data_IF_302675348194
#
_entry.id   IF_302675348194
#
_cell.length_a   1.000
_cell.length_b   1.000
_cell.length_c   1.000
_cell.angle_alpha   90.00
_cell.angle_beta   90.00
_cell.angle_gamma   90.00
#
_symmetry.space_group_name_H-M   'P 1'
#
loop_
_entity.id
_entity.type
_entity.pdbx_description
1 polymer ?
#
# COMPACT_ATOMS: atom_id res chain seq x y z
N UNK A 1 19.33 38.31 39.13
CA UNK A 1 19.08 37.83 37.78
C UNK A 1 19.78 37.23 36.91
N UNK A 2 20.45 36.36 37.36
CA UNK A 2 21.33 34.87 36.73
C UNK A 2 19.93 33.49 36.70
N UNK A 3 19.62 33.16 35.25
CA UNK A 3 19.03 31.95 35.24
C UNK A 3 17.92 31.57 33.92
N UNK A 4 17.56 32.55 33.27
CA UNK A 4 16.67 32.06 32.02
C UNK A 4 17.91 32.31 30.62
N UNK A 5 18.73 32.89 30.06
CA UNK A 5 19.52 32.62 29.14
C UNK A 5 20.68 31.33 29.05
N UNK A 6 21.27 31.26 30.09
CA UNK A 6 22.30 30.72 30.15
C UNK A 6 21.71 28.85 29.94
N UNK A 7 20.24 28.59 30.05
CA UNK A 7 20.04 27.25 29.62
C UNK A 7 19.25 27.18 28.41
N UNK A 8 19.42 27.88 28.25
CA UNK A 8 18.56 27.81 26.04
C UNK A 8 19.81 27.48 25.40
N UNK A 9 21.19 28.01 26.00
CA UNK A 9 22.22 28.23 25.17
C UNK A 9 22.66 26.61 25.41
N UNK A 10 22.41 26.22 26.77
CA UNK A 10 22.95 24.71 26.79
C UNK A 10 22.56 23.76 26.18
N UNK A 11 21.30 23.71 25.75
CA UNK A 11 20.32 22.91 25.30
C UNK A 11 20.72 23.07 23.98
N UNK A 12 20.93 24.11 23.54
CA UNK A 12 20.92 24.49 22.00
C UNK A 12 22.55 23.95 21.42
N UNK A 13 23.78 23.85 23.03
CA UNK A 13 24.98 23.62 22.42
C UNK A 13 24.59 22.05 22.57
N UNK A 14 23.74 21.41 22.93
CA UNK A 14 23.66 19.83 22.81
C UNK A 14 23.60 19.75 22.07
N UNK A 15 22.50 20.24 21.00
CA UNK A 15 21.73 19.98 19.70
C UNK A 15 22.83 19.75 18.62
N UNK A 16 23.72 21.39 19.11
CA UNK A 16 25.15 21.36 17.72
C UNK A 16 25.99 20.49 18.16
N UNK A 17 25.97 19.90 19.11
CA UNK A 17 27.36 18.65 19.15
C UNK A 17 26.93 17.38 18.74
N UNK A 18 25.96 16.77 19.06
CA UNK A 18 25.35 15.20 18.29
C UNK A 18 25.36 15.47 17.02
N UNK A 19 24.81 17.14 16.21
CA UNK A 19 24.87 16.94 14.84
C UNK A 19 25.90 17.06 14.47
N UNK A 20 27.32 17.03 14.76
CA UNK A 20 28.19 17.32 14.31
C UNK A 20 29.07 15.92 14.07
N UNK A 21 28.82 15.13 15.28
CA UNK A 21 29.08 13.84 16.12
C UNK A 21 28.25 12.93 14.64
N UNK A 22 27.15 13.49 14.39
CA UNK A 22 26.59 12.39 13.31
C UNK A 22 27.06 12.93 11.86
N UNK A 23 27.12 14.08 11.58
CA UNK A 23 28.01 14.50 10.33
C UNK A 23 29.37 13.73 10.31
N UNK A 24 29.84 13.86 11.32
CA UNK A 24 31.15 13.01 11.67
C UNK A 24 31.36 11.27 11.37
N UNK A 25 29.84 11.26 12.03
CA UNK A 25 30.02 9.66 11.20
C UNK A 25 29.26 9.08 10.06
N UNK A 26 28.77 9.98 9.33
CA UNK A 26 28.52 9.85 7.82
C UNK A 26 29.45 10.60 6.85
N UNK A 27 30.77 10.54 7.49
CA UNK A 27 31.70 10.71 6.79
C UNK A 27 31.98 12.56 6.23
N UNK A 28 31.19 13.29 6.59
CA UNK A 28 31.38 14.47 6.48
C UNK A 28 32.08 15.59 7.80
N UNK A 29 33.18 15.34 8.11
CA UNK A 29 33.68 15.58 9.42
C UNK A 29 33.93 17.45 9.27
N UNK A 30 33.22 17.84 8.82
CA UNK A 30 33.36 19.70 8.93
C UNK A 30 32.61 19.93 10.28
N UNK A 31 33.81 20.54 11.04
CA UNK A 31 33.93 21.24 12.47
C UNK A 31 34.22 20.20 13.84
N UNK A 32 34.71 19.00 13.36
CA UNK A 32 35.18 17.58 14.07
C UNK A 32 35.81 18.52 15.35
N UNK A 33 37.00 19.42 15.34
CA UNK A 33 37.51 20.40 15.87
C UNK A 33 37.25 21.28 16.98
N UNK A 34 35.70 21.45 16.62
CA UNK A 34 35.30 22.38 18.17
C UNK A 34 34.39 21.21 18.62
N UNK A 35 33.95 19.82 18.29
CA UNK A 35 33.39 18.51 19.28
C UNK A 35 33.92 18.68 20.99
N UNK A 36 35.27 18.84 20.90
CA UNK A 36 35.88 18.75 22.01
C UNK A 36 35.71 19.91 23.72
N UNK A 37 35.51 21.14 22.72
CA UNK A 37 34.95 22.12 23.57
C UNK A 37 34.12 22.42 23.94
N UNK A 38 32.74 21.84 22.74
CA UNK A 38 31.37 22.31 23.36
C UNK A 38 31.40 21.34 23.93
N UNK A 39 31.42 19.53 24.59
CA UNK A 39 31.32 18.91 25.42
C UNK A 39 31.67 19.04 26.54
N UNK A 40 32.85 19.85 26.78
CA UNK A 40 33.46 19.95 28.16
C UNK A 40 32.54 21.22 28.62
N UNK A 41 31.87 21.94 27.84
CA UNK A 41 30.81 23.12 28.47
C UNK A 41 29.54 22.25 28.98
N UNK A 42 29.08 21.62 27.76
CA UNK A 42 27.78 20.88 28.13
C UNK A 42 27.65 20.06 29.77
N UNK A 43 29.11 19.29 29.97
CA UNK A 43 28.93 18.47 31.42
C UNK A 43 29.03 19.47 32.55
N UNK A 44 29.26 20.41 32.23
CA UNK A 44 28.92 21.69 33.41
C UNK A 44 27.61 22.53 33.58
N UNK A 45 26.49 21.71 32.88
CA UNK A 45 25.06 22.10 32.85
C UNK A 45 24.13 21.28 33.82
N UNK A 46 22.84 22.26 34.69
CA UNK A 46 22.13 21.22 35.55
C UNK A 46 21.17 20.93 34.97
N UNK A 47 20.50 19.76 35.47
CA UNK A 47 19.29 18.46 34.94
C UNK A 47 18.20 19.28 35.13
N UNK A 48 17.11 18.92 34.53
CA UNK A 48 15.69 19.49 35.26
C UNK A 48 15.14 18.11 35.25
N UNK A 49 13.77 18.11 36.78
CA UNK A 49 13.20 17.26 37.16
C UNK A 49 11.91 17.01 36.51
N UNK A 50 11.11 16.23 36.17
CA UNK A 50 9.90 15.85 35.72
C UNK A 50 8.66 16.61 36.47
N UNK A 51 7.83 17.34 36.35
CA UNK A 51 6.44 17.53 35.86
C UNK A 51 5.53 17.10 34.71
N UNK A 52 4.13 16.88 34.91
CA UNK A 52 3.36 16.30 33.91
C UNK A 52 3.27 16.75 32.62
N UNK A 53 2.81 15.46 31.43
CA UNK A 53 2.78 15.77 30.24
C UNK A 53 1.33 16.53 29.68
N UNK A 54 1.31 17.38 28.45
CA UNK A 54 0.07 17.24 27.50
C UNK A 54 0.64 17.26 26.54
N UNK A 55 -0.44 16.50 25.82
CA UNK A 55 -0.39 16.62 24.08
C UNK A 55 -0.74 17.57 23.37
N UNK A 56 0.18 17.87 22.40
CA UNK A 56 0.01 18.47 21.22
C UNK A 56 -0.31 18.31 20.13
N UNK A 57 -0.65 18.66 18.83
CA UNK A 57 -1.01 17.93 17.32
C UNK A 57 -0.22 18.48 16.38
N UNK A 58 0.68 17.75 16.04
CA UNK A 58 1.43 18.38 15.00
C UNK A 58 1.54 18.20 13.47
N UNK A 59 1.97 18.85 12.86
CA UNK A 59 2.45 18.57 11.27
C UNK A 59 3.95 19.08 11.14
N UNK A 60 4.49 18.10 10.20
CA UNK A 60 5.86 18.11 9.61
C UNK A 60 5.45 18.44 7.72
N UNK A 61 5.89 19.55 7.15
CA UNK A 61 5.93 19.95 5.88
C UNK A 61 7.00 19.81 5.45
N UNK A 62 6.85 19.39 4.80
CA UNK A 62 8.18 19.06 3.56
C UNK A 62 8.00 20.27 2.56
N UNK A 63 9.18 21.06 2.51
CA UNK A 63 9.40 21.89 0.67
C UNK A 63 10.57 21.72 0.37
N UNK A 64 10.46 22.54 -0.56
CA UNK A 64 11.78 22.27 -1.36
C UNK A 64 13.01 22.43 -1.02
N UNK A 65 13.02 23.42 0.28
CA UNK A 65 14.38 24.19 0.81
C UNK A 65 14.27 24.21 2.22
N UNK A 66 13.27 24.13 2.98
CA UNK A 66 13.39 23.94 4.41
C UNK A 66 12.26 23.34 4.99
N UNK A 67 12.19 22.16 5.55
CA UNK A 67 10.69 21.93 6.39
C UNK A 67 10.39 22.69 7.62
N UNK A 68 9.13 22.77 7.30
CA UNK A 68 8.66 23.55 9.20
C UNK A 68 7.66 22.61 9.54
N UNK A 69 7.24 22.61 10.75
CA UNK A 69 6.46 22.28 11.65
C UNK A 69 5.57 23.29 12.44
N UNK A 70 4.35 22.97 12.06
CA UNK A 70 3.05 23.49 12.75
C UNK A 70 2.66 22.47 13.94
N UNK A 71 1.80 22.99 15.09
CA UNK A 71 1.54 22.34 16.22
C UNK A 71 0.46 23.16 16.84
N UNK A 72 -0.60 22.29 17.24
CA UNK A 72 -2.00 23.07 17.48
C UNK A 72 -2.31 22.23 19.12
N UNK A 73 -2.87 23.08 19.59
CA UNK A 73 -3.65 22.59 21.24
C UNK A 73 -5.11 21.64 20.69
N UNK A 74 -5.59 21.34 19.62
CA UNK A 74 -6.71 20.48 19.37
C UNK A 74 -6.53 19.82 18.14
N UNK A 75 -6.68 18.64 17.84
CA UNK A 75 -7.11 17.06 16.48
C UNK A 75 -7.16 18.02 15.35
N UNK A 76 -8.49 18.76 15.65
CA UNK A 76 -9.30 19.02 14.61
C UNK A 76 -8.40 20.29 13.65
N UNK A 77 -8.10 21.43 13.73
CA UNK A 77 -7.03 22.60 13.96
C UNK A 77 -6.26 22.40 12.49
N UNK A 78 -5.22 20.84 12.92
CA UNK A 78 -4.34 20.10 12.00
C UNK A 78 -4.07 19.72 11.04
N UNK A 79 -6.33 19.58 10.59
CA UNK A 79 -6.59 19.30 9.32
C UNK A 79 -7.19 20.45 8.06
N UNK A 80 -7.23 21.42 8.82
CA UNK A 80 -8.18 22.11 8.27
C UNK A 80 -7.16 23.25 6.73
N UNK A 81 -5.90 23.04 6.77
CA UNK A 81 -4.27 23.53 5.99
C UNK A 81 -3.84 23.26 5.49
N UNK A 82 -3.44 21.62 5.60
CA UNK A 82 -2.61 20.55 4.99
C UNK A 82 -3.14 19.84 4.39
N UNK A 83 -2.76 19.31 3.29
CA UNK A 83 -3.67 18.55 2.46
C UNK A 83 -2.76 17.61 1.35
N UNK A 84 -1.46 18.09 1.75
CA UNK A 84 -0.88 17.39 0.45
C UNK A 84 -0.20 15.89 1.02
N UNK A 85 0.50 14.90 0.31
CA UNK A 85 0.66 13.44 0.82
C UNK A 85 2.33 13.59 0.98
N UNK A 86 2.77 14.92 1.17
CA UNK A 86 4.03 14.62 1.71
C UNK A 86 4.25 15.87 2.69
N UNK A 87 3.29 15.60 3.77
CA UNK A 87 3.33 15.96 5.04
C UNK A 87 3.14 15.01 6.27
N UNK A 88 3.94 15.14 7.45
CA UNK A 88 4.19 14.00 8.32
C UNK A 88 3.04 14.31 10.36
N UNK A 89 2.77 13.63 9.92
CA UNK A 89 1.36 13.93 11.13
C UNK A 89 1.63 13.05 11.94
N UNK A 90 2.10 13.75 13.77
CA UNK A 90 2.28 13.12 14.43
C UNK A 90 2.04 13.85 15.86
N UNK A 91 1.75 12.92 17.08
CA UNK A 91 0.92 13.55 18.57
C UNK A 91 2.79 13.48 19.27
N UNK A 92 2.35 14.79 19.87
CA UNK A 92 3.91 14.89 21.19
C UNK A 92 3.44 14.91 22.08
N UNK A 93 3.93 14.44 23.22
CA UNK A 93 3.27 14.50 24.52
C UNK A 93 4.47 15.48 25.34
N UNK A 94 4.53 16.62 25.36
CA UNK A 94 5.33 18.01 26.46
C UNK A 94 4.89 18.24 27.70
N UNK A 95 5.71 18.90 28.34
CA UNK A 95 5.80 19.05 29.34
C UNK A 95 4.04 20.13 29.98
N UNK A 96 3.70 19.89 31.24
CA UNK A 96 2.10 20.75 31.30
C UNK A 96 2.28 22.33 30.86
N UNK A 97 3.67 22.29 31.59
CA UNK A 97 3.86 23.88 31.68
C UNK A 97 4.74 24.58 30.53
N UNK A 98 4.76 23.56 29.70
CA UNK A 98 5.47 24.29 28.57
C UNK A 98 5.44 25.88 27.76
N UNK A 99 6.36 26.49 26.92
CA UNK A 99 5.67 27.60 26.39
C UNK A 99 5.62 27.48 25.20
N UNK A 100 5.63 28.41 24.15
CA UNK A 100 5.09 28.12 23.04
C UNK A 100 5.99 27.77 22.02
N UNK A 101 7.91 28.39 22.71
CA UNK A 101 8.60 28.14 22.16
C UNK A 101 9.14 27.08 22.07
N UNK A 102 9.01 26.79 23.77
CA UNK A 102 9.43 24.84 23.77
C UNK A 102 8.78 24.02 22.89
N UNK A 103 7.59 24.32 23.22
CA UNK A 103 6.72 23.58 22.10
C UNK A 103 7.18 23.14 21.09
N UNK A 104 7.47 24.66 20.05
CA UNK A 104 7.83 24.52 18.74
C UNK A 104 9.29 23.73 18.45
N UNK A 105 10.00 23.84 19.60
CA UNK A 105 11.13 23.50 19.30
C UNK A 105 11.20 21.91 19.64
N UNK A 106 10.60 21.34 20.75
CA UNK A 106 10.21 20.03 20.81
C UNK A 106 9.35 19.37 19.42
N UNK A 107 8.66 20.18 19.02
CA UNK A 107 7.93 19.69 17.33
C UNK A 107 9.03 19.47 16.01
N UNK A 108 10.08 20.50 16.06
CA UNK A 108 10.45 20.46 15.22
C UNK A 108 11.82 19.66 15.26
N UNK A 109 11.67 19.34 16.76
CA UNK A 109 13.04 17.69 16.81
C UNK A 109 12.24 16.64 16.66
N UNK A 110 10.93 16.53 17.14
CA UNK A 110 10.11 15.19 16.50
C UNK A 110 9.51 14.91 15.00
N UNK A 111 9.83 16.23 14.62
CA UNK A 111 9.35 15.76 13.39
C UNK A 111 10.51 15.40 12.34
N UNK A 112 11.68 15.94 12.77
CA UNK A 112 12.99 15.30 12.23
C UNK A 112 13.21 14.16 12.53
N UNK A 113 13.23 13.90 13.81
CA UNK A 113 13.23 12.01 13.86
C UNK A 113 12.17 11.31 12.81
N UNK A 114 10.92 11.59 12.72
CA UNK A 114 9.71 11.23 12.24
C UNK A 114 10.12 11.17 10.92
N UNK A 115 10.69 12.25 9.64
CA UNK A 115 11.22 11.40 8.80
C UNK A 115 12.05 10.34 8.76
N UNK A 116 12.99 9.74 9.71
CA UNK A 116 13.97 9.70 9.46
C UNK A 116 13.72 8.00 10.72
N UNK A 117 12.65 7.79 11.05
CA UNK A 117 11.79 6.90 11.26
C UNK A 117 12.82 6.29 12.62
N UNK A 118 12.95 7.16 13.35
CA UNK A 118 14.91 6.94 14.73
C UNK A 118 13.42 6.49 16.10
N UNK A 119 11.94 6.45 16.25
CA UNK A 119 11.39 5.52 17.35
C UNK A 119 11.70 5.96 18.89
N UNK A 120 10.84 7.06 18.89
CA UNK A 120 10.59 7.26 20.49
C UNK A 120 9.16 6.88 20.74
N UNK A 121 9.53 6.95 22.29
CA UNK A 121 8.11 6.41 22.90
C UNK A 121 6.83 8.00 23.32
N UNK A 122 7.07 9.15 23.19
CA UNK A 122 7.14 10.66 23.87
C UNK A 122 5.99 10.82 22.66
N UNK A 123 6.70 10.52 21.14
CA UNK A 123 6.04 10.94 19.97
C UNK A 123 5.22 9.67 19.08
N UNK A 124 4.08 9.99 19.49
CA UNK A 124 3.09 8.79 18.49
C UNK A 124 2.93 9.28 16.89
N UNK A 125 3.55 8.56 15.92
CA UNK A 125 2.95 8.88 14.44
C UNK A 125 1.44 8.28 14.50
N UNK A 126 0.65 9.73 14.37
CA UNK A 126 -0.81 9.29 13.64
C UNK A 126 -0.75 9.54 12.33
N UNK A 127 -1.62 8.34 11.69
CA UNK A 127 -1.88 8.43 9.79
C UNK A 127 -3.00 9.49 10.33
N UNK A 128 -3.13 10.06 8.91
CA UNK A 128 -3.44 11.33 8.94
C UNK A 128 -4.81 11.32 9.18
N UNK A 129 -5.94 12.10 9.51
CA UNK A 129 -7.22 12.31 9.79
C UNK A 129 -7.80 12.73 8.37
N UNK A 130 -7.56 11.58 7.23
CA UNK A 130 -8.45 11.40 6.16
C UNK A 130 -9.02 10.34 6.47
N UNK A 131 -10.05 10.26 6.27
CA UNK A 131 -11.00 9.18 6.07
C UNK A 131 -10.41 7.95 5.65
N UNK A 132 -10.47 6.39 5.73
CA UNK A 132 -9.94 5.53 5.39
C UNK A 132 -9.84 5.24 3.93
N UNK A 133 -8.53 5.46 3.87
CA UNK A 133 -8.16 4.75 2.31
C UNK A 133 -8.50 5.36 0.86
N UNK A 134 -8.31 7.07 0.66
CA UNK A 134 -9.00 7.31 -0.83
C UNK A 134 -8.46 6.89 -2.16
N UNK A 135 -9.65 6.42 -2.71
CA UNK A 135 -8.90 5.64 -4.07
C UNK A 135 -8.45 7.00 -4.92
N UNK A 136 -7.99 6.10 -5.92
CA UNK A 136 -7.10 7.53 -7.26
C UNK A 136 -8.57 7.37 -7.94
N UNK A 137 -9.11 8.04 -8.54
CA UNK A 137 -9.86 8.17 -9.66
C UNK A 137 -9.51 9.90 -10.54
N UNK A 138 -10.36 9.36 -12.08
CA UNK A 138 -9.86 10.35 -13.16
C UNK A 138 -11.13 11.33 -12.82
N UNK A 139 -10.70 12.98 -12.59
CA UNK A 139 -11.07 14.17 -12.77
C UNK A 139 -11.80 14.47 -13.83
N UNK A 140 -13.01 14.71 -14.57
CA UNK A 140 -13.41 14.98 -15.56
C UNK A 140 -14.17 15.87 -15.99
N UNK A 141 -13.97 17.26 -16.39
CA UNK A 141 -14.27 18.38 -16.38
C UNK A 141 -14.71 18.40 -18.18
N UNK A 142 -15.98 18.80 -18.76
CA UNK A 142 -16.41 18.87 -20.21
C UNK A 142 -16.96 20.25 -20.23
N UNK A 143 -15.84 21.02 -21.23
CA UNK A 143 -16.15 21.88 -21.32
C UNK A 143 -16.79 22.56 -22.88
N UNK A 144 -16.94 23.92 -23.30
CA UNK A 144 -17.63 24.11 -24.39
C UNK A 144 -16.41 23.45 -25.68
N UNK A 145 -15.25 23.74 -25.03
CA UNK A 145 -13.83 23.91 -25.93
C UNK A 145 -13.22 22.16 -25.74
N UNK A 146 -14.10 21.54 -25.29
CA UNK A 146 -13.46 20.31 -25.12
C UNK A 146 -12.88 19.46 -23.88
N UNK A 147 -12.99 18.36 -23.10
CA UNK A 147 -12.88 17.28 -22.35
C UNK A 147 -11.14 17.55 -21.78
N UNK A 148 -11.78 17.83 -20.49
CA UNK A 148 -9.79 17.69 -19.81
C UNK A 148 -9.88 16.35 -18.67
N UNK A 149 -9.13 15.73 -18.35
CA UNK A 149 -9.16 14.58 -17.55
C UNK A 149 -7.98 15.10 -16.53
N UNK A 150 -8.34 15.14 -15.48
CA UNK A 150 -6.81 14.93 -14.26
C UNK A 150 -7.25 14.25 -13.43
N UNK A 151 -6.09 13.63 -12.55
CA UNK A 151 -5.88 12.95 -11.34
C UNK A 151 -6.35 13.60 -10.36
N UNK A 152 -7.29 12.73 -9.38
CA UNK A 152 -8.40 13.23 -8.17
C UNK A 152 -8.28 12.17 -7.61
N UNK A 153 -8.65 12.20 -5.81
CA UNK A 153 -9.01 11.21 -5.09
C UNK A 153 -10.26 11.28 -4.46
N UNK A 154 -11.08 9.98 -4.24
CA UNK A 154 -12.45 10.14 -3.86
C UNK A 154 -12.16 9.50 -2.57
N UNK A 155 -12.83 10.25 -1.37
CA UNK A 155 -13.07 9.53 -0.28
C UNK A 155 -14.19 8.52 -0.09
N UNK A 156 -14.36 7.31 -0.08
CA UNK A 156 -15.52 6.67 -0.28
C UNK A 156 -16.89 6.80 0.79
N UNK A 157 -16.05 7.37 2.54
CA UNK A 157 -17.14 7.35 3.30
C UNK A 157 -18.06 7.95 2.81
N UNK A 158 -16.99 9.85 3.09
CA UNK A 158 -18.14 10.61 2.30
C UNK A 158 -18.66 11.21 1.00
N UNK A 159 -17.97 10.26 -0.06
CA UNK A 159 -18.33 10.95 -1.23
C UNK A 159 -17.48 11.80 -1.59
N UNK A 160 -16.57 12.43 -0.59
CA UNK A 160 -15.60 13.22 -1.00
C UNK A 160 -14.41 13.82 -2.09
N UNK A 161 -14.63 14.67 -2.90
CA UNK A 161 -13.50 14.05 -4.46
C UNK A 161 -12.76 15.43 -3.64
N UNK A 162 -10.97 15.26 -4.10
CA UNK A 162 -10.33 15.91 -3.39
C UNK A 162 -8.63 15.84 -4.41
N UNK A 163 -7.71 16.75 -3.65
CA UNK A 163 -6.42 16.40 -4.74
C UNK A 163 -6.46 16.61 -5.96
N UNK A 164 -7.32 17.23 -6.92
CA UNK A 164 -7.66 17.28 -8.39
C UNK A 164 -6.39 18.06 -9.00
N UNK A 165 -5.43 17.19 -9.40
CA UNK A 165 -4.54 17.77 -10.08
C UNK A 165 -4.96 19.18 -10.90
N UNK A 166 -4.35 20.17 -10.57
CA UNK A 166 -4.19 21.22 -11.91
C UNK A 166 -2.62 21.15 -12.48
N UNK A 167 -3.73 19.95 -13.74
CA UNK A 167 -2.92 20.37 -15.06
C UNK A 167 -2.95 22.06 -15.59
N UNK A 168 -1.90 22.78 -15.28
CA UNK A 168 -1.26 23.71 -16.52
C UNK A 168 -2.02 25.10 -16.33
N UNK A 169 -1.45 25.80 -15.88
CA UNK A 169 -1.75 27.53 -15.99
C UNK A 169 -1.88 28.18 -17.01
N UNK A 170 -2.95 28.49 -17.77
CA UNK A 170 -2.82 29.20 -19.09
C UNK A 170 -3.53 28.66 -20.44
N UNK A 171 -4.76 27.83 -20.21
CA UNK A 171 -5.55 27.77 -20.95
C UNK A 171 -6.87 28.68 -20.22
N UNK A 172 -7.64 29.61 -20.95
CA UNK A 172 -9.05 30.34 -21.10
C UNK A 172 -10.29 29.28 -21.20
N UNK A 173 -10.95 28.19 -20.65
CA UNK A 173 -11.84 27.68 -20.72
C UNK A 173 -13.26 28.78 -20.38
N UNK A 174 -14.03 29.23 -21.34
CA UNK A 174 -15.20 29.80 -20.97
C UNK A 174 -16.78 29.47 -20.70
N UNK A 175 -17.00 27.90 -20.67
CA UNK A 175 -18.00 27.79 -20.16
C UNK A 175 -18.24 26.37 -19.81
N UNK A 176 -18.07 25.27 -18.79
CA UNK A 176 -18.12 24.10 -17.96
C UNK A 176 -19.59 23.50 -18.08
N UNK A 177 -19.77 22.98 -19.15
CA UNK A 177 -20.77 21.80 -19.19
C UNK A 177 -21.36 20.85 -18.27
N UNK A 178 -20.44 20.22 -17.69
CA UNK A 178 -20.28 18.85 -16.69
C UNK A 178 -19.24 18.70 -16.01
N UNK A 179 -19.20 18.11 -14.69
CA UNK A 179 -17.95 17.64 -14.07
C UNK A 179 -18.39 16.04 -13.91
N UNK A 180 -17.68 15.21 -13.47
CA UNK A 180 -17.61 13.70 -13.52
C UNK A 180 -16.18 13.04 -12.91
N UNK A 181 -16.49 11.87 -12.50
CA UNK A 181 -15.31 11.18 -11.92
C UNK A 181 -15.33 9.82 -12.69
N UNK A 182 -14.55 9.06 -13.19
CA UNK A 182 -14.22 8.17 -13.82
C UNK A 182 -13.21 7.13 -12.82
N UNK A 183 -14.31 6.25 -12.34
CA UNK A 183 -13.86 4.92 -11.66
C UNK A 183 -13.68 3.66 -11.92
N UNK A 184 -12.67 3.13 -12.83
CA UNK A 184 -12.40 2.11 -13.51
C UNK A 184 -13.30 2.12 -14.99
N UNK A 185 -14.19 1.51 -15.58
CA UNK A 185 -15.06 1.96 -16.62
C UNK A 185 -16.38 2.81 -16.02
N UNK A 186 -16.68 3.24 -15.00
CA UNK A 186 -17.88 3.94 -14.88
C UNK A 186 -17.43 5.74 -14.80
N UNK A 187 -18.29 6.13 -15.43
CA UNK A 187 -18.36 7.66 -15.13
C UNK A 187 -19.48 7.93 -13.51
N UNK A 188 -19.35 8.63 -13.05
CA UNK A 188 -20.25 9.20 -11.60
C UNK A 188 -20.61 11.12 -11.72
N UNK A 189 -21.50 10.90 -11.42
CA UNK A 189 -21.67 12.80 -11.97
C UNK A 189 -20.73 13.45 -10.22
N UNK A 190 -19.92 14.33 -10.11
CA UNK A 190 -19.99 14.99 -9.35
C UNK A 190 -20.71 16.35 -8.80
N UNK A 191 -21.18 16.65 -7.79
CA UNK A 191 -21.94 17.87 -7.55
C UNK A 191 -20.73 18.80 -7.00
N UNK A 192 -21.18 20.27 -6.91
CA UNK A 192 -20.08 21.10 -6.15
C UNK A 192 -21.09 21.82 -4.97
N UNK A 193 -20.47 21.09 -3.60
CA UNK A 193 -21.18 21.99 -2.76
C UNK A 193 -19.98 23.53 -1.76
N UNK A 194 -20.42 23.88 -1.63
CA UNK A 194 -20.14 25.67 -1.22
C UNK A 194 -19.12 25.93 -1.91
N UNK A 195 -18.99 26.00 -3.45
CA UNK A 195 -18.59 26.45 -4.73
C UNK A 195 -17.20 25.75 -4.77
N UNK A 196 -16.61 25.70 -3.52
CA UNK A 196 -15.48 24.55 -4.02
C UNK A 196 -15.12 23.03 -3.81
N UNK A 197 -15.82 22.72 -3.40
CA UNK A 197 -15.64 20.91 -2.58
C UNK A 197 -16.52 20.11 -3.60
N UNK A 198 -16.19 19.31 -4.05
CA UNK A 198 -16.73 18.09 -5.14
C UNK A 198 -17.38 16.77 -4.41
N UNK A 199 -18.47 16.42 -4.36
CA UNK A 199 -18.97 15.31 -4.29
C UNK A 199 -20.11 14.20 -4.99
N UNK A 200 -19.76 12.84 -4.54
CA UNK A 200 -20.39 12.42 -5.50
C UNK A 200 -21.72 11.87 -4.64
N UNK A 201 -22.96 11.22 -5.44
CA UNK A 201 -24.05 11.29 -4.85
C UNK A 201 -23.99 9.99 -3.67
N UNK A 202 -24.82 10.21 -2.94
CA UNK A 202 -25.36 8.93 -1.85
C UNK A 202 -25.38 7.69 -2.55
N UNK A 203 -26.58 7.84 -3.59
CA UNK A 203 -27.14 7.29 -4.73
C UNK A 203 -25.40 6.24 -5.24
N UNK A 204 -25.12 7.13 -6.38
CA UNK A 204 -23.92 6.38 -6.56
C UNK A 204 -22.77 5.70 -5.90
N UNK A 205 -22.64 6.53 -4.58
CA UNK A 205 -21.52 5.75 -3.74
C UNK A 205 -22.08 4.69 -3.06
N UNK A 206 -23.05 4.56 -2.84
CA UNK A 206 -23.79 3.05 -2.00
C UNK A 206 -23.76 2.26 -3.89
N UNK A 207 -23.96 2.82 -5.04
CA UNK A 207 -23.72 1.61 -5.75
C UNK A 207 -21.98 1.33 -6.26
N UNK A 208 -21.55 2.20 -6.29
CA UNK A 208 -19.67 1.67 -5.81
C UNK A 208 -19.19 0.64 -4.56
N UNK A 209 -20.59 1.16 -3.43
CA UNK A 209 -19.84 0.20 -2.22
C UNK A 209 -20.73 -1.22 -2.92
N UNK A 210 -21.75 -1.28 -3.24
CA UNK A 210 -22.41 -2.33 -3.22
C UNK A 210 -22.51 -3.75 -4.70
N UNK A 211 -21.45 -3.02 -5.35
CA UNK A 211 -20.99 -4.06 -6.60
C UNK A 211 -19.55 -5.28 -5.59
N UNK A 212 -20.41 -6.80 -5.72
CA UNK A 212 -20.35 -7.85 -4.93
C UNK A 212 -19.08 -8.43 -4.35
N UNK A 213 -19.18 -8.86 -3.04
CA UNK A 213 -17.41 -9.19 -2.51
C UNK A 213 -17.02 -9.73 -3.20
N UNK A 214 -15.58 -9.51 -3.50
CA UNK A 214 -14.10 -10.04 -3.53
C UNK A 214 -13.92 -10.60 -1.74
N UNK A 215 -14.73 -11.70 -1.92
CA UNK A 215 -13.84 -12.40 -0.68
C UNK A 215 -12.50 -13.62 -1.13
N UNK A 216 -11.75 -12.31 -0.89
CA UNK A 216 -10.34 -12.94 -1.16
C UNK A 216 -9.74 -13.25 -0.42
N UNK A 217 -10.29 -15.01 -0.39
CA UNK A 217 -9.55 -15.46 0.59
C UNK A 217 -7.98 -15.41 1.31
N UNK A 218 -7.63 -15.93 2.64
CA UNK A 218 -6.32 -15.23 3.05
C UNK A 218 -5.41 -16.33 2.28
N UNK A 219 -4.34 -16.00 1.51
CA UNK A 219 -3.48 -16.88 0.72
C UNK A 219 -3.79 -16.81 -0.33
N UNK A 220 -5.32 -16.68 -1.21
CA UNK A 220 -5.30 -15.54 -2.38
C UNK A 220 -4.33 -15.03 -2.86
N UNK A 221 -3.82 -15.24 -4.38
CA UNK A 221 -3.38 -13.98 -5.48
C UNK A 221 -4.19 -13.41 -6.22
N UNK A 222 -3.68 -12.65 -6.21
CA UNK A 222 -4.99 -11.19 -6.51
C UNK A 222 -4.00 -10.14 -7.29
N UNK A 223 -4.47 -10.12 -8.60
CA UNK A 223 -3.65 -8.13 -9.24
C UNK A 223 -4.48 -7.41 -8.17
N UNK A 224 -3.21 -6.08 -7.69
CA UNK A 224 -3.51 -5.13 -7.41
C UNK A 224 -3.41 -4.03 -8.38
N UNK A 225 -4.26 -2.71 -7.70
CA UNK A 225 -3.77 -1.63 -8.16
C UNK A 225 -2.77 -1.07 -7.45
N UNK A 226 -1.46 -1.05 -7.79
CA UNK A 226 -0.56 -0.40 -6.68
C UNK A 226 0.46 0.78 -7.26
N UNK A 227 0.05 2.09 -6.86
CA UNK A 227 0.35 3.46 -7.59
C UNK A 227 0.02 3.38 -9.33
N UNK A 228 -1.04 3.09 -9.33
CA UNK A 228 -1.36 3.00 -11.11
C UNK A 228 -1.07 1.94 -11.19
N UNK A 229 -0.32 1.46 -11.14
CA UNK A 229 0.48 -0.09 -12.00
C UNK A 229 -0.67 -1.19 -11.49
N UNK A 230 -0.71 -2.32 -12.45
CA UNK A 230 -1.20 -3.14 -12.13
C UNK A 230 0.01 -4.47 -11.43
N UNK A 231 -0.20 -4.65 -10.22
CA UNK A 231 0.75 -5.71 -9.54
C UNK A 231 0.35 -7.01 -9.38
N UNK A 232 0.55 -8.02 -9.17
CA UNK A 232 0.55 -9.03 -8.37
C UNK A 232 0.95 -9.55 -6.54
N UNK A 233 0.28 -9.83 -6.34
CA UNK A 233 0.47 -10.10 -4.64
C UNK A 233 -0.66 -11.30 -4.40
N UNK A 234 -0.07 -11.40 -2.86
CA UNK A 234 -0.82 -12.45 -2.31
C UNK A 234 -1.19 -12.49 -0.72
N UNK A 235 -2.80 -12.20 -0.98
CA UNK A 235 -3.21 -12.07 0.30
C UNK A 235 -2.70 -12.40 1.61
N UNK A 236 -2.58 -12.08 2.89
CA UNK A 236 -2.14 -12.41 4.69
C UNK A 236 -2.63 -12.23 5.12
N UNK A 237 -4.24 -11.49 5.00
CA UNK A 237 -5.33 -11.16 5.77
C UNK A 237 -6.56 -10.60 5.08
N UNK A 238 -7.80 -11.01 5.71
CA UNK A 238 -8.33 -9.95 5.75
C UNK A 238 -8.79 -9.20 6.92
N UNK A 239 -8.30 -7.97 6.88
CA UNK A 239 -8.46 -7.01 8.31
C UNK A 239 -9.42 -6.47 8.60
N UNK A 240 -10.95 -6.40 7.83
CA UNK A 240 -12.26 -5.69 8.24
C UNK A 240 -13.73 -6.05 7.86
N UNK A 241 -14.95 -5.62 8.39
CA UNK A 241 -15.81 -5.58 7.72
C UNK A 241 -15.92 -4.26 6.29
N UNK A 242 -14.97 -3.67 6.29
CA UNK A 242 -14.70 -2.46 5.91
C UNK A 242 -13.74 -2.45 4.59
N UNK A 243 -13.83 -4.00 4.19
CA UNK A 243 -12.90 -4.16 2.54
C UNK A 243 -11.71 -3.65 2.29
N UNK A 244 -11.15 -3.94 3.46
CA UNK A 244 -9.43 -3.83 3.75
C UNK A 244 -8.79 -5.27 3.50
N UNK A 245 -8.06 -5.54 2.32
CA UNK A 245 -6.84 -7.01 2.43
C UNK A 245 -5.83 -6.44 2.58
N UNK A 246 -4.69 -7.27 3.95
CA UNK A 246 -3.22 -7.09 3.38
C UNK A 246 -2.88 -8.16 2.87
N UNK A 247 -2.09 -7.23 1.12
CA UNK A 247 -1.56 -8.12 0.35
C UNK A 247 -0.07 -7.93 -0.30
N UNK A 248 0.74 -9.29 0.54
CA UNK A 248 1.98 -9.06 0.37
C UNK A 248 2.65 -9.42 -1.23
N UNK A 249 3.14 -7.68 -1.78
CA UNK A 249 3.79 -7.50 -3.09
C UNK A 249 4.82 -7.69 -2.82
N UNK A 250 6.01 -8.64 -3.54
CA UNK A 250 7.08 -8.36 -3.36
C UNK A 250 8.30 -9.05 -1.93
N UNK A 251 6.79 -9.39 -0.69
CA UNK A 251 7.62 -9.78 -0.06
C UNK A 251 7.60 -8.66 0.84
N UNK A 252 6.58 -6.92 0.73
CA UNK A 252 6.04 -6.08 1.64
C UNK A 252 4.79 -6.54 1.63
N UNK A 253 4.33 -6.28 2.76
CA UNK A 253 2.83 -6.25 3.18
C UNK A 253 2.30 -5.12 3.16
N UNK A 254 1.36 -4.46 2.40
CA UNK A 254 0.18 -3.59 1.70
C UNK A 254 -1.04 -3.57 2.49
N UNK A 255 -1.57 -2.66 3.20
CA UNK A 255 -2.82 -2.40 2.70
C UNK A 255 -3.78 -2.35 1.63
N UNK A 256 -4.47 -3.43 1.21
CA UNK A 256 -5.30 -2.23 -0.01
C UNK A 256 -6.77 -2.33 -0.02
N UNK A 257 -7.66 -1.19 0.01
CA UNK A 257 -8.82 -1.26 -0.69
C UNK A 257 -9.69 -2.44 -1.62
N UNK A 258 -10.55 -3.02 -1.15
CA UNK A 258 -11.05 -3.73 -2.16
C UNK A 258 -11.12 -3.44 -3.86
N UNK A 259 -11.58 -2.29 -4.02
CA UNK A 259 -11.78 -1.36 -5.22
C UNK A 259 -10.37 -1.63 -6.15
N UNK A 260 -8.99 -1.35 -5.37
CA UNK A 260 -7.84 -1.73 -6.19
C UNK A 260 -7.34 -3.38 -6.13
N UNK A 261 -8.03 -4.03 -5.39
CA UNK A 261 -8.02 -5.80 -5.35
C UNK A 261 -8.67 -6.24 -6.85
N UNK A 262 -7.95 -6.44 -8.02
CA UNK A 262 -8.49 -6.97 -9.42
C UNK A 262 -9.35 -8.26 -8.78
N UNK A 263 -8.64 -9.18 -10.11
CA UNK A 263 -9.03 -10.27 -10.44
C UNK A 263 -8.16 -11.17 -9.03
N UNK A 264 -8.69 -12.68 -8.94
CA UNK A 264 -8.28 -13.60 -8.29
C UNK A 264 -7.52 -14.07 -9.47
N UNK A 265 -5.96 -14.81 -9.26
CA UNK A 265 -4.89 -15.18 -10.35
C UNK A 265 -5.30 -16.63 -9.97
N UNK A 266 -5.66 -17.84 -11.16
CA UNK A 266 -5.19 -18.88 -11.40
C UNK A 266 -3.27 -19.05 -11.59
N UNK A 267 -2.93 -20.30 -12.10
CA UNK A 267 -2.08 -20.22 -11.98
C UNK A 267 -1.79 -20.32 -13.91
N UNK A 268 -2.97 -20.30 -14.25
CA UNK A 268 -3.13 -20.61 -16.03
C UNK A 268 -3.06 -18.67 -16.12
N UNK A 269 -3.92 -17.81 -16.10
CA UNK A 269 -4.08 -16.36 -15.64
C UNK A 269 -2.58 -15.49 -15.53
N UNK A 270 -1.64 -16.08 -14.63
CA UNK A 270 -0.58 -15.77 -13.85
C UNK A 270 0.42 -16.10 -15.16
N UNK A 271 0.68 -17.47 -15.73
CA UNK A 271 1.33 -17.73 -16.64
C UNK A 271 1.23 -16.75 -18.17
N UNK A 272 0.42 -16.75 -18.34
CA UNK A 272 -0.62 -15.85 -19.60
C UNK A 272 -0.09 -14.30 -19.57
N UNK A 273 -0.33 -14.21 -18.41
CA UNK A 273 0.43 -12.66 -18.34
C UNK A 273 1.78 -12.39 -18.61
N UNK A 274 2.71 -13.60 -18.52
CA UNK A 274 3.90 -13.36 -18.59
C UNK A 274 4.70 -14.68 -19.70
N UNK A 275 4.06 -14.15 -20.96
CA UNK A 275 3.95 -15.87 -22.01
C UNK A 275 5.64 -15.42 -22.90
N UNK A 276 6.86 -14.62 -22.54
CA UNK A 276 8.13 -15.23 -23.01
C UNK A 276 8.72 -15.45 -21.77
N UNK A 277 9.61 -16.64 -21.76
CA UNK A 277 10.44 -16.86 -20.86
C UNK A 277 11.64 -15.96 -20.75
N UNK A 278 11.46 -15.82 -18.82
CA UNK A 278 12.46 -15.17 -18.24
C UNK A 278 11.54 -13.45 -18.19
N UNK A 279 10.43 -13.65 -18.54
CA UNK A 279 9.58 -11.99 -18.37
C UNK A 279 8.93 -11.82 -17.35
N UNK A 280 8.35 -12.86 -16.15
CA UNK A 280 8.05 -13.02 -14.86
C UNK A 280 9.18 -12.96 -13.91
N UNK A 281 8.64 -12.08 -13.04
CA UNK A 281 9.32 -11.64 -12.07
C UNK A 281 9.91 -12.45 -10.99
N UNK A 282 11.62 -12.87 -10.63
CA UNK A 282 11.23 -13.79 -9.31
C UNK A 282 10.25 -13.70 -8.41
N UNK A 283 10.06 -13.13 -7.58
CA UNK A 283 8.77 -12.79 -6.58
C UNK A 283 7.10 -13.34 -7.43
N UNK A 284 7.17 -12.86 -8.99
CA UNK A 284 5.78 -13.27 -9.02
C UNK A 284 5.97 -14.98 -9.69
N UNK A 285 7.44 -15.82 -9.50
CA UNK A 285 7.82 -17.20 -10.02
C UNK A 285 7.14 -17.73 -9.23
N UNK A 286 7.78 -17.45 -7.60
CA UNK A 286 7.49 -17.59 -6.22
C UNK A 286 5.89 -18.22 -5.97
N UNK A 287 5.34 -17.11 -6.32
CA UNK A 287 3.95 -17.00 -6.11
C UNK A 287 3.07 -17.88 -7.54
N UNK A 288 3.78 -17.54 -8.56
CA UNK A 288 3.15 -18.74 -9.57
C UNK A 288 3.57 -20.30 -9.06
N UNK A 289 4.49 -21.15 -8.06
CA UNK A 289 4.37 -21.93 -7.94
C UNK A 289 3.56 -22.56 -6.68
N UNK A 290 3.38 -21.20 -5.64
CA UNK A 290 2.35 -21.53 -4.90
C UNK A 290 0.69 -21.84 -5.13
N UNK A 291 0.41 -20.97 -5.82
CA UNK A 291 -0.37 -20.94 -7.10
C UNK A 291 -1.08 -22.73 -7.20
N UNK A 292 0.39 -23.54 -7.65
CA UNK A 292 0.16 -24.51 -8.43
C UNK A 292 -0.06 -25.67 -7.42
N UNK A 293 0.87 -25.12 -6.26
CA UNK A 293 0.63 -26.38 -5.10
C UNK A 293 -0.62 -25.99 -4.72
N UNK A 294 -1.44 -25.10 -4.52
CA UNK A 294 -2.77 -25.10 -3.81
C UNK A 294 -3.79 -25.29 -4.32
N UNK A 295 -3.78 -25.60 -5.72
CA UNK A 295 -4.93 -25.54 -7.01
C UNK A 295 -4.45 -27.44 -7.13
N UNK A 296 -3.58 -28.09 -6.92
CA UNK A 296 -3.38 -29.36 -7.12
C UNK A 296 -3.75 -29.80 -5.59
N UNK A 297 -3.53 -29.12 -4.32
CA UNK A 297 -3.91 -29.77 -3.17
C UNK A 297 -5.37 -29.57 -3.04
N UNK A 298 -5.88 -28.47 -3.69
CA UNK A 298 -7.65 -28.78 -3.94
C UNK A 298 -8.19 -29.97 -4.71
N UNK A 299 -7.25 -30.27 -5.42
CA UNK A 299 -8.44 -31.18 -6.61
C UNK A 299 -7.59 -32.31 -5.69
N UNK A 300 -6.43 -32.74 -4.67
CA UNK A 300 -5.89 -33.98 -4.42
C UNK A 300 -7.07 -34.11 -3.34
N UNK A 301 -7.98 -33.24 -2.84
CA UNK A 301 -8.86 -33.89 -1.86
C UNK A 301 -10.03 -34.11 -2.57
N UNK A 302 -10.53 -33.26 -3.64
CA UNK A 302 -11.45 -33.64 -4.23
C UNK A 302 -11.77 -35.28 -4.73
N UNK A 303 -12.78 -36.17 -4.53
CA UNK A 303 -13.38 -37.08 -4.63
C UNK A 303 -12.97 -37.59 -6.36
N UNK A 304 -13.31 -36.53 -7.39
CA UNK A 304 -12.97 -36.87 -8.90
C UNK A 304 -13.07 -35.51 -8.92
N UNK A 305 -11.99 -35.76 -10.62
CA UNK A 305 -10.90 -34.23 -11.12
C UNK A 305 -11.74 -34.22 -12.61
N UNK A 306 -12.23 -33.35 -12.77
CA UNK A 306 -13.32 -33.19 -14.16
C UNK A 306 -12.10 -32.28 -15.20
N UNK A 307 -12.86 -32.24 -16.22
CA UNK A 307 -12.15 -30.98 -17.32
C UNK A 307 -12.26 -29.86 -16.84
N UNK A 308 -13.48 -29.44 -15.84
CA UNK A 308 -13.55 -28.00 -15.77
C UNK A 308 -12.42 -27.76 -14.64
N UNK A 309 -11.74 -28.61 -14.09
CA UNK A 309 -11.04 -28.03 -13.15
C UNK A 309 -9.78 -28.17 -13.60
N UNK A 310 -9.50 -28.55 -14.79
CA UNK A 310 -8.01 -28.51 -15.25
C UNK A 310 -7.89 -27.07 -16.45
N UNK A 311 -9.05 -26.26 -16.62
CA UNK A 311 -8.90 -25.42 -17.41
C UNK A 311 -8.42 -24.29 -17.30
N UNK A 312 -8.60 -24.32 -15.58
CA UNK A 312 -7.54 -22.87 -14.48
C UNK A 312 -6.38 -22.87 -14.79
N UNK A 313 -5.95 -24.10 -14.71
CA UNK A 313 -4.51 -24.15 -14.18
C UNK A 313 -3.44 -24.43 -15.30
N UNK A 314 -2.48 -23.67 -15.38
CA UNK A 314 -1.75 -24.12 -16.02
C UNK A 314 -0.82 -25.23 -16.86
N UNK A 315 0.27 -25.12 -17.60
CA UNK A 315 0.87 -26.08 -18.33
C UNK A 315 1.39 -26.99 -16.82
N UNK A 316 2.08 -26.27 -16.10
CA UNK A 316 3.21 -27.24 -14.67
C UNK A 316 1.89 -27.73 -14.18
N UNK A 317 0.57 -27.12 -13.56
CA UNK A 317 0.01 -27.30 -12.75
C UNK A 317 -0.89 -28.82 -13.36
N UNK A 318 -1.17 -28.83 -14.66
CA UNK A 318 -1.86 -29.77 -15.10
C UNK A 318 -0.56 -30.69 -15.23
N UNK A 319 0.75 -30.84 -15.53
CA UNK A 319 1.75 -31.90 -15.72
C UNK A 319 1.91 -32.75 -14.12
N UNK A 320 1.31 -31.98 -12.73
CA UNK A 320 1.31 -32.63 -11.52
C UNK A 320 0.19 -33.12 -11.49
N UNK A 321 -1.02 -32.66 -12.05
CA UNK A 321 -1.83 -33.65 -11.73
C UNK A 321 -2.03 -35.03 -12.96
N UNK A 322 -1.71 -34.65 -14.12
CA UNK A 322 -1.46 -35.51 -15.24
C UNK A 322 -0.47 -36.65 -14.64
N UNK A 323 0.43 -36.44 -13.27
CA UNK A 323 1.58 -37.48 -12.63
C UNK A 323 1.51 -37.85 -11.22
N UNK A 324 0.37 -36.94 -10.65
CA UNK A 324 -0.20 -37.59 -9.46
C UNK A 324 -1.67 -38.07 -9.22
N UNK A 325 -2.32 -36.94 -10.16
CA UNK A 325 -4.01 -37.44 -9.47
C UNK A 325 -4.80 -38.04 -10.75
N UNK A 326 -3.98 -38.73 -11.63
CA UNK A 326 -4.43 -38.95 -13.31
C UNK A 326 -5.85 -40.19 -12.42
N UNK A 327 -5.07 -41.08 -11.46
CA UNK A 327 -6.24 -41.88 -11.13
C UNK A 327 -7.75 -41.61 -10.97
N UNK A 328 -7.62 -40.11 -10.08
CA UNK A 328 -8.80 -39.51 -9.73
C UNK A 328 -9.65 -38.40 -10.71
N UNK A 329 -8.82 -38.74 -11.94
CA UNK A 329 -9.58 -37.97 -13.17
C UNK A 329 -10.77 -38.45 -13.49
N UNK A 330 -11.74 -37.89 -14.32
CA UNK A 330 -12.98 -38.75 -14.77
C UNK A 330 -12.21 -39.21 -15.88
N UNK A 331 -12.77 -39.85 -17.13
CA UNK A 331 -13.10 -40.23 -18.44
C UNK A 331 -12.70 -39.28 -19.42
N UNK A 332 -12.97 -38.29 -19.04
CA UNK A 332 -12.83 -37.12 -20.30
C UNK A 332 -11.88 -36.35 -19.78
N UNK A 333 -11.55 -35.72 -18.53
CA UNK A 333 -10.41 -35.14 -17.73
C UNK A 333 -9.24 -36.22 -18.24
N UNK A 334 -8.94 -37.36 -17.79
CA UNK A 334 -8.10 -38.14 -18.87
C UNK A 334 -7.54 -37.95 -20.40
N UNK A 335 -8.82 -38.16 -21.13
CA UNK A 335 -8.74 -37.39 -22.27
C UNK A 335 -7.92 -36.06 -22.64
N UNK A 336 -8.50 -35.35 -21.87
CA UNK A 336 -7.95 -33.96 -21.78
C UNK A 336 -6.82 -34.18 -21.47
N UNK A 337 -6.10 -34.41 -20.55
CA UNK A 337 -4.37 -34.47 -19.80
C UNK A 337 -3.75 -35.55 -21.24
N UNK A 338 -4.48 -36.68 -21.84
CA UNK A 338 -3.42 -37.02 -22.91
C UNK A 338 -3.39 -36.70 -24.26
N UNK A 339 -4.77 -35.55 -24.66
CA UNK A 339 -4.83 -34.69 -25.71
C UNK A 339 -4.14 -33.40 -25.51
N UNK A 340 -3.50 -33.13 -24.36
CA UNK A 340 -3.06 -31.85 -24.08
C UNK A 340 -2.29 -30.92 -25.02
N UNK A 341 -2.69 -29.62 -25.27
CA UNK A 341 -1.46 -28.74 -25.76
C UNK A 341 0.29 -29.20 -25.50
N UNK A 342 0.17 -29.27 -24.40
CA UNK A 342 1.67 -29.39 -23.97
C UNK A 342 2.51 -30.57 -24.14
N UNK A 343 3.62 -31.11 -24.92
CA UNK A 343 4.21 -31.83 -24.88
C UNK A 343 4.36 -33.14 -23.14
N UNK A 344 4.95 -32.07 -22.51
CA UNK A 344 5.12 -32.40 -21.00
C UNK A 344 4.09 -33.07 -20.64
N UNK A 345 2.69 -32.55 -20.34
CA UNK A 345 1.28 -32.77 -19.92
C UNK A 345 1.05 -34.39 -20.52
N UNK A 346 1.22 -34.38 -21.78
CA UNK A 346 0.68 -35.61 -22.41
C UNK A 346 1.86 -36.89 -22.19
N UNK A 347 3.45 -35.89 -22.00
CA UNK A 347 3.95 -37.60 -21.70
C UNK A 347 3.61 -38.26 -20.09
N UNK A 348 3.59 -37.05 -19.02
CA UNK A 348 3.18 -37.42 -17.50
C UNK A 348 1.50 -38.11 -17.87
N UNK A 349 0.71 -37.61 -18.69
CA UNK A 349 -0.31 -38.81 -18.77
C UNK A 349 -0.71 -40.38 -18.81
N UNK A 350 0.52 -39.93 -20.43
CA UNK A 350 0.97 -41.71 -21.02
C UNK A 350 1.55 -42.33 -20.05
N UNK A 351 2.40 -42.18 -19.11
CA UNK A 351 3.06 -42.93 -18.25
C UNK A 351 2.10 -43.16 -17.19
N UNK A 352 1.58 -42.45 -16.46
CA UNK A 352 0.43 -42.44 -15.47
C UNK A 352 -0.65 -43.22 -15.84
N UNK A 353 -0.80 -43.47 -17.48
CA UNK A 353 -1.99 -44.18 -17.96
C UNK A 353 -1.54 -45.91 -17.95
N UNK A 354 -0.39 -46.14 -18.01
CA UNK A 354 0.37 -47.25 -18.43
C UNK A 354 0.40 -48.04 -17.03
N UNK A 355 0.62 -47.17 -15.82
CA UNK A 355 0.46 -47.69 -14.76
C UNK A 355 -0.89 -48.11 -13.59
N UNK A 356 -2.07 -47.24 -14.72
CA UNK A 356 -3.27 -47.92 -13.95
C UNK A 356 -3.81 -48.85 -15.05
N UNK A 357 -3.43 -49.37 -15.25
CA UNK A 357 -3.80 -51.00 -16.00
C UNK A 357 -2.65 -52.10 -15.21
N UNK A 358 -3.31 -52.46 -14.18
CA UNK A 358 -3.13 -53.95 -13.95
C UNK A 358 -1.90 -54.65 -14.42
N UNK A 359 -1.27 -55.07 -14.22
CA UNK A 359 -0.14 -55.91 -15.06
C UNK A 359 -1.02 -56.88 -14.33
N UNK A 360 -1.40 -57.68 -15.78
CA UNK A 360 -2.36 -58.83 -15.91
C UNK A 360 -1.12 -59.74 -15.94
N UNK A 361 -1.17 -60.46 -14.46
CA UNK A 361 -0.23 -61.43 -14.21
C UNK A 361 -0.13 -62.60 -15.90
N UNK A 362 1.36 -62.70 -16.30
CA UNK A 362 1.42 -63.74 -17.50
C UNK A 362 0.97 -64.93 -16.70
N UNK A 363 -0.33 -65.11 -17.21
CA UNK A 363 -0.29 -66.83 -17.44
C UNK A 363 0.33 -67.39 -17.23
N UNK A 364 1.09 -69.09 -16.59
CA UNK A 364 1.83 -69.72 -16.75
C UNK A 364 1.14 -70.54 -17.83
N UNK A 365 1.96 -71.21 -18.85
CA UNK A 365 2.01 -71.96 -19.61
C UNK A 365 3.66 -72.52 -20.05
#
# INVERSE_FOLDING_TARGET
MKSKFAYDVSECLQHAVERVKIANAEGDPILSAWLPGAEALLAQAPKRAADGTKTVYCVAIEGESFGSVNWYHDAANRTEEYLGDDHVFFDLDVPEGATKEEITSLADLAAWEMWYDVGRSDCRRVPPKFPNYPIEVRFVSIWEEGARRSRAKLDLESGYVFAIESSDRGVQFRKLLAESIEVGSKALSVSRRDGVRYFVSPEDLAELKGQMPLSCETGAVVEVDFHGEITVGAVKSQISALNEAVVSVAGTDYGFHRLQIGRTMTSKLLAEKYPAKGSMPHHVTYLLYLLREREVARLSRSSEVVVADLQDLDRGARAVVASMLFRKCNKDARNFLLNDEHPHVRSCAVISQAELVPATLPYNR
#
